data_IF_587878188032
#
_entry.id   IF_587878188032
#
_cell.length_a   1.000
_cell.length_b   1.000
_cell.length_c   1.000
_cell.angle_alpha   90.00
_cell.angle_beta   90.00
_cell.angle_gamma   90.00
#
_symmetry.space_group_name_H-M   'P 1'
#
loop_
_entity.id
_entity.type
_entity.pdbx_description
1 polymer ?
#
# COMPACT_ATOMS: atom_id res chain seq x y z
N UNK A 1 -22.92 3.03 -5.64
CA UNK A 1 -21.26 2.86 -5.78
C UNK A 1 -20.74 3.55 -4.85
N UNK A 2 -20.21 2.68 -3.90
CA UNK A 2 -19.37 3.49 -2.18
C UNK A 2 -18.60 4.43 -3.60
N UNK A 3 -18.22 5.68 -2.60
CA UNK A 3 -17.31 6.68 -3.05
C UNK A 3 -16.76 7.28 -1.24
N UNK A 4 -15.50 7.30 -1.20
CA UNK A 4 -14.89 7.89 -0.42
C UNK A 4 -15.13 9.68 -0.46
N UNK A 5 -15.81 10.01 0.44
CA UNK A 5 -16.04 11.75 0.50
C UNK A 5 -14.89 12.16 1.52
N UNK A 6 -14.15 13.21 1.15
CA UNK A 6 -13.59 14.09 1.77
C UNK A 6 -13.19 15.24 1.04
N UNK A 7 -13.04 16.10 1.87
CA UNK A 7 -12.63 17.62 1.32
C UNK A 7 -11.08 17.74 1.62
N UNK A 8 -10.23 18.30 0.35
CA UNK A 8 -9.05 18.06 0.40
C UNK A 8 -8.51 19.29 0.54
N UNK A 9 -7.49 19.44 1.82
CA UNK A 9 -6.83 20.78 1.64
C UNK A 9 -5.63 20.84 0.37
N UNK A 10 -5.12 22.32 -0.01
CA UNK A 10 -4.50 22.97 -1.26
C UNK A 10 -3.31 21.71 -1.38
N UNK A 11 -2.75 20.99 -0.05
CA UNK A 11 -1.34 20.45 -0.21
C UNK A 11 -1.87 18.79 -1.19
N UNK A 12 -2.62 18.09 -0.31
CA UNK A 12 -3.54 16.71 -1.00
C UNK A 12 -3.82 17.00 -2.00
N UNK A 13 -4.67 18.14 -2.39
CA UNK A 13 -5.19 18.56 -4.01
C UNK A 13 -3.85 18.46 -4.92
N UNK A 14 -2.78 18.51 -4.24
CA UNK A 14 -1.94 18.86 -5.59
C UNK A 14 -0.67 17.59 -5.26
N UNK A 15 -1.07 16.60 -4.26
CA UNK A 15 -0.46 15.33 -3.90
C UNK A 15 -1.53 14.58 -5.00
N UNK A 16 -2.77 14.42 -4.48
CA UNK A 16 -4.05 13.43 -5.61
C UNK A 16 -3.83 13.96 -6.96
N UNK A 17 -3.26 15.07 -7.67
CA UNK A 17 -3.05 15.36 -9.24
C UNK A 17 -1.67 14.76 -9.52
N UNK A 18 -1.06 14.57 -8.59
CA UNK A 18 0.61 14.12 -8.97
C UNK A 18 0.48 12.43 -8.95
N UNK A 19 -0.78 11.72 -8.30
CA UNK A 19 -0.60 10.50 -8.09
C UNK A 19 -1.92 10.12 -9.62
N UNK A 20 -2.16 10.83 -9.80
CA UNK A 20 -3.21 10.59 -11.03
C UNK A 20 -2.50 11.00 -12.20
N UNK A 21 -1.44 11.83 -12.67
CA UNK A 21 -1.07 12.44 -13.76
C UNK A 21 0.07 10.98 -13.89
N UNK A 22 0.54 10.13 -13.37
CA UNK A 22 1.48 9.52 -13.16
C UNK A 22 1.03 8.01 -13.27
N UNK A 23 1.67 6.92 -13.51
CA UNK A 23 1.47 5.56 -13.46
C UNK A 23 2.08 5.14 -12.29
N UNK A 24 0.71 5.21 -11.68
CA UNK A 24 1.34 5.27 -9.82
C UNK A 24 1.43 3.95 -8.93
N UNK A 25 2.17 3.44 -8.09
CA UNK A 25 2.01 2.22 -7.49
C UNK A 25 2.09 2.88 -6.02
N UNK A 26 0.52 2.46 -5.23
CA UNK A 26 0.72 2.43 -3.63
C UNK A 26 1.92 1.38 -3.40
N UNK A 27 2.50 1.53 -2.59
CA UNK A 27 3.39 0.82 -1.47
C UNK A 27 3.12 1.33 -0.61
N UNK A 28 2.20 0.47 0.66
CA UNK A 28 1.76 0.46 1.60
C UNK A 28 2.42 0.01 2.67
N UNK A 29 3.37 0.64 3.55
CA UNK A 29 4.71 -0.36 4.67
C UNK A 29 3.52 0.06 5.80
N UNK A 30 4.21 -1.31 6.66
CA UNK A 30 3.11 -1.12 7.93
C UNK A 30 4.32 -1.29 9.04
N UNK A 31 5.08 -0.42 10.06
CA UNK A 31 6.03 -0.74 10.97
C UNK A 31 5.45 -0.70 12.20
N UNK A 32 5.04 0.43 12.73
CA UNK A 32 4.80 0.90 13.76
C UNK A 32 4.61 -0.26 15.63
N UNK A 33 3.10 -0.65 14.34
CA UNK A 33 2.63 -1.60 15.39
C UNK A 33 3.10 -2.98 15.57
N UNK A 34 3.85 -3.55 14.13
CA UNK A 34 4.47 -5.08 13.93
C UNK A 34 5.72 -5.04 14.49
N UNK A 35 6.80 -4.07 14.50
CA UNK A 35 8.31 -3.76 15.18
C UNK A 35 7.81 -3.91 16.52
N UNK A 36 7.20 -3.22 17.40
CA UNK A 36 7.07 -3.17 18.55
C UNK A 36 5.96 -3.88 19.48
N UNK A 37 5.11 -4.72 18.67
CA UNK A 37 4.15 -5.76 19.61
C UNK A 37 4.51 -7.44 18.53
N UNK A 38 5.05 -7.84 19.53
CA UNK A 38 5.62 -9.43 19.15
C UNK A 38 4.20 -10.16 19.09
N UNK A 39 3.29 -9.58 19.49
CA UNK A 39 1.82 -10.42 19.17
C UNK A 39 1.44 -10.12 18.12
N UNK A 40 1.26 -8.91 17.43
CA UNK A 40 1.21 -8.26 16.05
C UNK A 40 1.89 -9.33 14.82
N UNK A 41 2.91 -9.29 15.46
CA UNK A 41 4.00 -10.26 14.41
C UNK A 41 3.51 -11.68 14.46
N UNK A 42 3.34 -12.02 15.84
CA UNK A 42 3.30 -13.36 15.59
C UNK A 42 1.96 -14.41 15.33
N UNK A 43 0.92 -13.05 14.88
CA UNK A 43 -0.71 -13.15 14.30
C UNK A 43 -0.79 -13.02 12.91
N UNK A 44 0.19 -12.19 12.37
CA UNK A 44 -0.04 -11.31 10.64
C UNK A 44 0.67 -12.28 9.94
N UNK A 45 2.34 -11.92 10.85
CA UNK A 45 3.69 -11.77 9.88
C UNK A 45 4.29 -10.05 9.61
N UNK A 46 5.48 -10.55 9.59
CA UNK A 46 5.99 -9.25 9.04
C UNK A 46 6.47 -9.36 7.08
N UNK A 47 5.69 -8.12 6.89
CA UNK A 47 5.94 -7.85 5.71
C UNK A 47 8.17 -6.87 5.56
N UNK A 48 8.52 -8.04 5.56
CA UNK A 48 9.90 -7.68 5.61
C UNK A 48 10.78 -6.57 4.16
N UNK A 49 12.08 -6.29 4.07
CA UNK A 49 12.55 -5.39 2.67
C UNK A 49 12.93 -6.73 1.80
N UNK A 50 12.52 -7.63 1.61
CA UNK A 50 12.85 -8.63 0.71
C UNK A 50 11.58 -8.63 0.31
N UNK A 51 10.15 -9.02 1.23
CA UNK A 51 9.08 -8.93 0.07
C UNK A 51 8.46 -7.61 -0.06
N UNK A 52 9.19 -6.16 0.07
CA UNK A 52 8.49 -4.93 -0.68
C UNK A 52 9.55 -4.95 -1.85
N UNK A 53 10.86 -4.94 -1.63
CA UNK A 53 11.76 -5.19 -3.42
C UNK A 53 11.41 -6.30 -4.10
N UNK A 54 11.18 -7.66 -3.39
CA UNK A 54 10.27 -8.45 -4.96
C UNK A 54 8.89 -7.89 -5.72
N UNK A 55 7.90 -7.28 -4.59
CA UNK A 55 7.22 -6.78 -4.97
C UNK A 55 7.14 -5.76 -5.94
N UNK A 56 7.89 -4.34 -5.80
CA UNK A 56 8.31 -3.77 -6.84
C UNK A 56 8.73 -4.46 -7.79
N UNK A 57 9.89 -4.83 -7.97
CA UNK A 57 10.55 -5.41 -9.25
C UNK A 57 9.64 -6.30 -9.68
N UNK A 58 8.45 -6.75 -9.05
CA UNK A 58 7.36 -7.21 -9.90
C UNK A 58 6.38 -6.58 -10.52
N UNK A 59 6.26 -4.97 -10.18
CA UNK A 59 5.55 -4.08 -11.12
C UNK A 59 6.43 -3.54 -12.09
N UNK A 60 7.60 -3.17 -11.50
CA UNK A 60 8.70 -2.59 -12.81
C UNK A 60 9.00 -3.69 -13.85
N UNK A 61 9.02 -5.07 -13.81
CA UNK A 61 9.36 -6.16 -14.85
C UNK A 61 7.76 -5.77 -15.56
N UNK A 62 6.51 -5.06 -15.49
CA UNK A 62 5.51 -5.39 -15.82
C UNK A 62 5.34 -3.97 -16.48
N UNK A 63 5.31 -2.76 -15.82
CA UNK A 63 5.68 -1.13 -15.87
C UNK A 63 6.54 -1.14 -15.91
N UNK A 64 7.37 -0.60 -16.31
CA UNK A 64 9.06 0.08 -16.15
C UNK A 64 8.90 1.27 -15.81
N UNK A 65 7.96 2.02 -16.45
CA UNK A 65 7.48 3.76 -16.07
C UNK A 65 6.43 3.67 -14.86
N UNK A 66 6.47 3.62 -13.65
CA UNK A 66 6.03 4.07 -12.66
C UNK A 66 6.67 4.58 -11.41
N UNK A 67 5.58 5.19 -10.66
CA UNK A 67 6.08 5.92 -9.90
C UNK A 67 5.44 5.70 -8.72
N UNK A 68 6.34 5.28 -7.59
CA UNK A 68 6.28 5.13 -6.03
C UNK A 68 5.12 5.77 -5.16
N UNK A 69 4.44 5.95 -4.61
CA UNK A 69 3.43 6.51 -3.42
C UNK A 69 3.59 5.50 -2.19
N UNK A 70 5.32 6.00 -1.09
CA UNK A 70 5.01 5.33 -0.06
C UNK A 70 4.41 5.69 1.35
N UNK A 71 3.34 4.82 1.39
CA UNK A 71 2.47 5.31 2.52
C UNK A 71 2.58 4.54 4.08
N UNK A 72 3.33 4.82 4.84
CA UNK A 72 3.69 4.59 6.00
C UNK A 72 3.44 5.18 7.21
N UNK A 73 3.31 4.43 7.98
CA UNK A 73 3.72 4.53 10.02
C UNK A 73 5.02 4.89 10.28
N UNK A 74 5.49 4.60 9.64
CA UNK A 74 7.28 4.89 9.90
C UNK A 74 7.80 5.02 8.79
N UNK A 75 7.81 6.93 8.16
CA UNK A 75 8.09 7.11 6.93
C UNK A 75 9.62 7.21 6.94
N UNK A 76 10.33 7.47 7.97
CA UNK A 76 11.70 7.92 9.17
C UNK A 76 12.81 6.59 8.26
N UNK A 77 11.82 4.96 8.64
CA UNK A 77 12.38 4.35 8.07
C UNK A 77 12.23 3.71 6.71
N UNK A 78 11.22 4.27 6.27
CA UNK A 78 11.21 3.70 4.71
C UNK A 78 11.98 4.61 4.17
N UNK A 79 12.47 5.74 4.26
CA UNK A 79 13.40 6.67 3.52
C UNK A 79 14.69 6.02 3.90
N UNK A 80 15.14 5.58 5.00
CA UNK A 80 16.61 4.83 5.23
C UNK A 80 16.80 3.49 4.99
N UNK A 81 15.99 2.84 4.49
CA UNK A 81 15.58 1.57 4.13
C UNK A 81 15.26 0.85 2.62
N UNK A 82 14.40 1.75 1.87
CA UNK A 82 13.98 1.33 0.57
C UNK A 82 14.65 2.21 -0.08
N UNK A 83 15.16 1.55 -1.10
CA UNK A 83 15.92 2.27 -2.14
C UNK A 83 15.07 1.38 -3.80
N UNK A 84 14.04 2.14 -4.23
CA UNK A 84 13.27 1.49 -5.41
C UNK A 84 13.76 1.97 -6.05
N UNK A 85 14.54 1.74 -7.27
CA UNK A 85 14.82 2.32 -8.59
C UNK A 85 13.84 2.97 -9.63
N UNK A 86 12.94 3.95 -9.32
CA UNK A 86 12.09 4.69 -9.75
C UNK A 86 11.94 5.61 -9.22
N UNK A 87 11.68 6.62 -9.82
CA UNK A 87 10.16 7.92 -8.77
C UNK A 87 9.57 7.78 -7.27
N UNK A 88 9.86 8.07 -6.45
CA UNK A 88 9.21 8.04 -5.25
C UNK A 88 9.52 8.98 -4.87
N UNK A 89 7.89 9.50 -4.11
CA UNK A 89 7.32 10.26 -2.99
C UNK A 89 6.73 9.18 -1.74
N UNK A 90 7.15 9.71 -0.87
CA UNK A 90 6.67 9.25 0.83
C UNK A 90 5.73 10.43 1.30
N UNK A 91 4.73 9.38 1.50
CA UNK A 91 3.43 10.29 2.15
C UNK A 91 3.10 9.89 3.49
N UNK A 92 3.78 10.80 4.25
CA UNK A 92 3.65 10.33 5.73
C UNK A 92 2.13 11.15 6.20
N UNK A 93 1.45 11.09 7.84
CA UNK A 93 0.53 11.43 8.74
C UNK A 93 -0.17 12.92 8.24
N UNK A 94 0.56 13.64 7.64
CA UNK A 94 -0.05 15.07 7.95
C UNK A 94 -1.44 15.01 6.59
N UNK A 95 -1.12 14.29 6.02
CA UNK A 95 -1.96 13.57 4.42
C UNK A 95 -3.21 12.99 4.95
N UNK A 96 -3.24 12.57 6.48
CA UNK A 96 -4.59 11.88 7.08
C UNK A 96 -5.66 12.41 6.73
N UNK A 97 -5.79 13.30 6.97
CA UNK A 97 -7.47 13.61 7.40
C UNK A 97 -7.70 13.50 8.91
N UNK A 98 -8.96 13.73 9.12
CA UNK A 98 -9.47 13.34 10.55
C UNK A 98 -9.26 11.82 11.10
N UNK A 99 -9.58 10.81 9.88
CA UNK A 99 -9.74 9.68 10.55
C UNK A 99 -9.03 8.66 9.90
N UNK A 100 -7.99 9.06 8.49
CA UNK A 100 -7.42 8.46 7.71
C UNK A 100 -8.18 8.41 6.20
N UNK A 101 -9.85 9.15 6.13
CA UNK A 101 -10.42 9.20 5.10
C UNK A 101 -9.83 9.75 3.89
N UNK A 102 -8.57 10.96 4.27
CA UNK A 102 -7.43 11.27 3.14
C UNK A 102 -6.69 10.46 2.88
N UNK A 103 -6.19 9.97 3.65
CA UNK A 103 -5.19 9.13 3.41
C UNK A 103 -5.57 7.90 2.64
N UNK A 104 -7.05 6.96 3.08
CA UNK A 104 -7.11 6.31 1.87
C UNK A 104 -7.14 6.48 0.82
N UNK A 105 -8.39 7.71 0.60
CA UNK A 105 -8.68 8.15 -0.75
C UNK A 105 -7.73 8.34 -1.17
N UNK A 106 -6.62 9.08 -0.87
CA UNK A 106 -5.18 9.16 -1.68
C UNK A 106 -4.48 7.98 -2.11
N UNK A 107 -4.91 6.62 -1.30
CA UNK A 107 -3.81 5.69 -2.12
C UNK A 107 -5.14 4.93 -2.63
N UNK A 108 -6.92 5.22 -3.07
CA UNK A 108 -7.44 4.38 -4.14
C UNK A 108 -6.96 5.30 -5.56
N UNK A 109 -6.23 6.56 -5.64
CA UNK A 109 -6.04 7.01 -6.91
C UNK A 109 -4.66 6.53 -7.36
N UNK A 110 -3.93 5.42 -6.56
CA UNK A 110 -2.81 5.24 -7.52
C UNK A 110 -3.75 3.83 -8.63
N UNK A 111 -2.23 3.80 -9.39
CA UNK A 111 -3.05 2.80 -10.63
C UNK A 111 -2.74 1.10 -9.85
N UNK A 112 -1.46 1.18 -9.26
CA UNK A 112 -1.08 -0.36 -8.88
C UNK A 112 -0.51 -0.32 -7.18
N UNK A 113 -0.72 -1.64 -6.50
CA UNK A 113 -1.03 -1.48 -5.35
C UNK A 113 0.22 -2.41 -5.02
N UNK A 114 0.97 -2.21 -3.90
CA UNK A 114 1.56 -3.59 -2.72
C UNK A 114 1.41 -3.13 -1.70
N UNK A 115 0.63 -4.17 -0.60
CA UNK A 115 0.04 -3.98 0.26
C UNK A 115 0.57 -4.80 1.30
N UNK A 116 0.44 -4.98 2.66
CA UNK A 116 0.71 -5.62 3.74
C UNK A 116 -0.63 -6.59 4.09
N UNK A 117 -0.16 -7.32 4.96
CA UNK A 117 -1.54 -8.25 5.54
C UNK A 117 -2.31 -7.21 6.96
N UNK A 118 -3.04 -5.93 5.74
CA UNK A 118 -3.32 -5.02 6.71
C UNK A 118 -5.11 -4.86 5.61
N UNK A 119 -6.03 -4.67 6.44
CA UNK A 119 -6.96 -4.07 5.58
C UNK A 119 -7.23 -3.34 5.25
N UNK A 120 -6.40 -1.88 5.85
CA UNK A 120 -6.51 -0.59 5.38
C UNK A 120 -5.80 -0.55 4.14
N UNK A 121 -4.62 -1.50 3.71
CA UNK A 121 -4.22 -1.32 2.46
C UNK A 121 -5.48 -2.38 1.90
N UNK A 122 -5.72 -3.12 2.06
CA UNK A 122 -7.06 -4.58 1.37
C UNK A 122 -7.60 -3.79 0.92
N UNK A 123 -8.55 -2.50 1.28
CA UNK A 123 -9.34 -1.46 1.38
C UNK A 123 -9.15 -0.64 0.11
N UNK A 124 -7.91 -0.05 0.40
CA UNK A 124 -7.55 0.80 -0.47
C UNK A 124 -7.31 -0.30 -1.84
N UNK A 125 -6.74 -0.52 -2.03
CA UNK A 125 -6.17 -1.45 -3.80
C UNK A 125 -8.26 -2.04 -3.97
N UNK A 126 -8.66 -3.05 -3.11
CA UNK A 126 -10.08 -2.94 -3.61
C UNK A 126 -11.08 -1.84 -4.16
N UNK A 127 -11.28 -0.69 -3.63
CA UNK A 127 -11.92 0.30 -3.82
C UNK A 127 -11.68 1.15 -5.23
N UNK A 128 -9.80 0.78 -5.45
CA UNK A 128 -9.19 1.73 -6.41
C UNK A 128 -10.26 1.19 -7.64
N UNK A 129 -10.63 2.32 -8.88
CA UNK A 129 -11.44 2.08 -9.82
C UNK A 129 -10.49 1.33 -10.76
N UNK A 130 -9.23 1.81 -10.84
CA UNK A 130 -8.55 0.70 -11.83
C UNK A 130 -9.15 -0.27 -12.28
N UNK A 131 -9.51 -1.36 -13.23
CA UNK A 131 -9.67 -2.41 -13.68
C UNK A 131 -8.45 -3.43 -13.82
N UNK A 132 -7.44 -2.17 -14.89
CA UNK A 132 -6.05 -3.18 -14.98
C UNK A 132 -5.20 -2.73 -14.21
N UNK A 133 -5.24 -3.01 -12.62
CA UNK A 133 -4.53 -3.15 -11.75
C UNK A 133 -3.65 -4.13 -11.25
N UNK A 134 -2.57 -3.96 -10.78
CA UNK A 134 -1.59 -5.05 -10.35
C UNK A 134 -1.88 -5.06 -9.10
N UNK A 135 -2.34 -5.68 -8.32
CA UNK A 135 -2.48 -5.75 -6.47
C UNK A 135 -1.81 -7.03 -6.15
N UNK A 136 -0.28 -6.60 -5.58
CA UNK A 136 0.58 -7.46 -4.77
C UNK A 136 0.15 -7.58 -3.21
N UNK A 137 -0.10 -9.01 -2.67
CA UNK A 137 -0.34 -9.34 -1.45
C UNK A 137 0.39 -10.19 -0.95
N UNK A 138 0.90 -10.33 0.74
CA UNK A 138 1.51 -11.28 1.24
C UNK A 138 1.09 -12.70 1.16
N UNK A 139 2.13 -13.67 0.37
CA UNK A 139 1.44 -15.16 0.71
C UNK A 139 0.75 -15.77 2.15
N UNK A 140 1.32 -15.51 3.41
CA UNK A 140 0.65 -15.67 4.06
C UNK A 140 -0.24 -14.40 5.17
N UNK A 141 -1.53 -14.27 4.87
CA UNK A 141 -2.14 -12.92 5.43
C UNK A 141 -2.09 -13.42 7.03
N UNK A 142 -1.98 -14.59 7.78
CA UNK A 142 -1.79 -14.64 9.07
C UNK A 142 -0.59 -15.63 8.79
N UNK A 143 -0.41 -15.74 10.12
CA UNK A 143 0.93 -16.73 10.74
C UNK A 143 0.01 -17.99 10.89
N UNK A 144 -0.93 -18.35 11.42
CA UNK A 144 -1.65 -19.55 11.38
C UNK A 144 -2.34 -19.76 10.21
N UNK A 145 -1.60 -20.90 9.65
CA UNK A 145 -1.93 -21.75 8.82
C UNK A 145 -3.63 -22.40 8.56
N UNK A 146 -3.82 -22.08 9.92
CA UNK A 146 -5.21 -23.42 10.41
C UNK A 146 -6.46 -22.09 10.02
N UNK A 147 -6.22 -20.66 9.67
CA UNK A 147 -7.10 -19.75 9.63
C UNK A 147 -7.59 -19.68 7.85
N UNK A 148 -8.32 -20.35 7.53
CA UNK A 148 -9.09 -20.03 5.92
C UNK A 148 -8.91 -18.74 5.51
N UNK A 149 -8.41 -17.97 4.62
CA UNK A 149 -7.93 -17.16 3.91
C UNK A 149 -8.36 -17.31 2.29
N UNK A 150 -8.96 -18.00 1.48
CA UNK A 150 -9.52 -18.17 0.13
C UNK A 150 -10.52 -17.37 -0.28
N UNK A 151 -11.59 -17.06 0.43
CA UNK A 151 -12.55 -15.84 0.24
C UNK A 151 -11.66 -14.41 0.36
N UNK A 152 -10.54 -14.03 1.24
CA UNK A 152 -9.95 -12.83 1.41
C UNK A 152 -9.08 -12.15 0.49
N UNK A 153 -8.69 -12.62 0.17
CA UNK A 153 -7.49 -12.04 -0.85
C UNK A 153 -8.20 -12.24 -2.67
N UNK A 154 -9.01 -11.69 -3.52
CA UNK A 154 -9.28 -11.28 -4.67
C UNK A 154 -8.14 -12.38 -5.41
N UNK A 155 -8.65 -13.54 -6.46
CA UNK A 155 -7.74 -14.23 -7.33
C UNK A 155 -6.69 -13.68 -8.19
N UNK A 156 -7.45 -12.35 -8.29
CA UNK A 156 -6.93 -11.75 -9.54
C UNK A 156 -5.87 -11.20 -9.11
N UNK A 157 -5.52 -11.07 -7.99
CA UNK A 157 -4.40 -10.79 -6.72
C UNK A 157 -2.97 -11.61 -6.98
N UNK A 158 -1.54 -10.82 -6.96
CA UNK A 158 -0.53 -11.32 -6.72
C UNK A 158 -0.44 -12.02 -5.53
N UNK A 159 0.36 -13.10 -5.20
CA UNK A 159 0.88 -13.07 -3.62
C UNK A 159 1.99 -13.33 -3.82
N UNK A 160 2.66 -12.70 -2.97
CA UNK A 160 4.12 -13.04 -2.80
C UNK A 160 4.85 -13.25 -1.36
#
# INVERSE_FOLDING_TARGET
EFKIKCQLTPNQHALALKIQEANSVCLNVRRADFVNNPLANQFHGFCDSSYLQKAAERILGIHPEVAFYVFSDDIAWCQSNLQLPAPTTFVDHSFKGQKFETYLYLMTLCNHFVIPNSTFGWWAAWLASNKQKIVIAPENWFVDKSIVTSDLIPQSWIRL
#
